data_IF_225794129697
#
_entry.id   IF_225794129697
#
_cell.length_a   1.000
_cell.length_b   1.000
_cell.length_c   1.000
_cell.angle_alpha   90.00
_cell.angle_beta   90.00
_cell.angle_gamma   90.00
#
_symmetry.space_group_name_H-M   'P 1'
#
loop_
_entity.id
_entity.type
_entity.pdbx_description
1 polymer ?
#
# COMPACT_ATOMS: atom_id res chain seq x y z
N UNK A 1 15.74 -8.54 -1.14
CA UNK A 1 14.49 -7.92 -1.69
C UNK A 1 13.99 -8.22 -2.92
N UNK A 2 12.49 -8.90 -2.45
CA UNK A 2 11.63 -9.16 -3.75
C UNK A 2 10.01 -8.15 -3.81
N UNK A 3 9.84 -7.96 -4.79
CA UNK A 3 9.15 -6.78 -4.80
C UNK A 3 7.41 -7.50 -5.06
N UNK A 4 6.21 -7.37 -4.50
CA UNK A 4 4.86 -8.15 -5.24
C UNK A 4 3.58 -7.28 -4.54
N UNK A 5 3.21 -7.25 -5.82
CA UNK A 5 1.79 -6.80 -5.64
C UNK A 5 0.92 -7.26 -4.38
N UNK A 6 0.29 -6.15 -3.84
CA UNK A 6 -0.70 -6.24 -3.08
C UNK A 6 -1.84 -5.98 -3.16
N UNK A 7 -2.84 -6.95 -3.35
CA UNK A 7 -4.15 -7.05 -3.98
C UNK A 7 -5.23 -7.11 -3.05
N UNK A 8 -5.05 -7.09 -1.64
CA UNK A 8 -5.58 -6.82 -0.52
C UNK A 8 -5.79 -5.81 -0.04
N UNK A 9 -7.25 -4.89 0.15
CA UNK A 9 -7.22 -3.91 0.85
C UNK A 9 -7.15 -3.78 2.36
N UNK A 10 -7.66 -5.17 3.17
CA UNK A 10 -7.06 -5.34 4.56
C UNK A 10 -5.49 -4.57 4.73
N UNK A 11 -4.81 -5.46 4.29
CA UNK A 11 -3.50 -6.07 3.89
C UNK A 11 -2.65 -4.98 4.31
N UNK A 12 -3.12 -3.95 2.91
CA UNK A 12 -2.15 -2.73 2.49
C UNK A 12 -2.93 -1.61 3.59
N UNK A 13 -4.06 -1.69 4.02
CA UNK A 13 -4.86 -0.53 4.70
C UNK A 13 -3.95 -0.80 6.34
N UNK A 14 -3.89 -1.95 6.69
CA UNK A 14 -3.08 -1.97 8.07
C UNK A 14 -1.72 -1.57 7.96
N UNK A 15 -0.92 -2.04 6.81
CA UNK A 15 0.25 -1.36 6.85
C UNK A 15 0.50 -0.16 6.59
N UNK A 16 -0.27 0.55 5.88
CA UNK A 16 -0.48 2.17 6.21
C UNK A 16 -0.79 2.97 7.77
N UNK A 17 -1.60 2.35 8.52
CA UNK A 17 -1.98 2.41 9.32
C UNK A 17 -0.93 2.55 10.12
N UNK A 18 -0.56 1.51 10.48
CA UNK A 18 0.83 0.89 11.22
C UNK A 18 2.20 1.96 10.80
N UNK A 19 2.80 2.04 9.87
CA UNK A 19 3.22 2.26 9.06
C UNK A 19 3.71 3.91 8.44
N UNK A 20 2.10 4.57 8.41
CA UNK A 20 1.93 5.83 6.96
C UNK A 20 2.68 7.05 7.89
N UNK A 21 3.04 7.48 6.93
CA UNK A 21 3.63 9.18 7.52
C UNK A 21 2.00 9.97 8.01
N UNK A 22 3.11 10.62 9.31
CA UNK A 22 2.32 11.35 10.33
C UNK A 22 1.57 12.08 9.69
N UNK A 23 1.27 12.63 8.55
CA UNK A 23 0.76 13.92 7.70
C UNK A 23 0.49 12.87 6.69
N UNK A 24 -0.41 12.88 5.71
CA UNK A 24 -0.81 12.41 4.46
C UNK A 24 -1.04 10.89 4.34
N UNK A 25 -1.05 9.95 5.38
CA UNK A 25 -1.66 8.66 5.31
C UNK A 25 -2.66 8.31 4.49
N UNK A 26 -3.76 9.48 4.49
CA UNK A 26 -4.94 9.05 3.95
C UNK A 26 -4.80 8.76 2.15
N UNK A 27 -3.53 9.64 1.72
CA UNK A 27 -2.96 9.55 0.02
C UNK A 27 -2.34 8.65 0.17
N UNK A 28 -1.76 7.26 0.93
CA UNK A 28 -1.62 6.24 0.81
C UNK A 28 -2.47 5.16 0.76
N UNK A 29 -4.07 5.44 1.45
CA UNK A 29 -5.21 4.32 1.61
C UNK A 29 -5.68 3.93 0.77
N UNK A 30 -6.30 2.72 0.30
CA UNK A 30 -6.97 2.29 -0.51
C UNK A 30 -7.72 2.88 -1.25
N UNK A 31 -8.82 3.32 -0.53
CA UNK A 31 -9.50 4.17 -0.40
C UNK A 31 -9.13 5.54 -2.12
N UNK A 32 -8.23 6.23 -1.57
CA UNK A 32 -7.52 7.17 -2.38
C UNK A 32 -7.18 6.73 -3.54
N UNK A 33 -6.74 5.44 -3.78
CA UNK A 33 -6.09 4.86 -4.69
C UNK A 33 -7.21 4.44 -5.66
N UNK A 34 -8.56 4.18 -4.86
CA UNK A 34 -9.47 3.95 -6.21
C UNK A 34 -10.40 5.00 -6.72
N UNK A 35 -10.04 6.04 -6.06
CA UNK A 35 -10.77 7.50 -6.18
C UNK A 35 -9.74 7.89 -7.74
N UNK A 36 -8.21 7.65 -7.52
CA UNK A 36 -7.35 7.82 -8.70
C UNK A 36 -7.69 6.79 -10.00
N UNK A 37 -8.07 5.99 -9.47
CA UNK A 37 -8.39 4.52 -10.53
C UNK A 37 -9.91 5.20 -11.26
N UNK A 38 -10.77 5.73 -10.58
CA UNK A 38 -11.71 6.12 -10.75
C UNK A 38 -11.45 7.63 -11.93
N UNK A 39 -10.58 8.56 -11.54
CA UNK A 39 -10.27 9.62 -12.20
C UNK A 39 -8.90 9.06 -13.49
N UNK A 40 -9.31 7.74 -13.96
CA UNK A 40 -8.45 7.40 -15.20
C UNK A 40 -7.28 7.38 -15.15
N UNK A 41 -6.56 6.88 -13.57
CA UNK A 41 -4.53 6.84 -13.35
C UNK A 41 -4.43 5.48 -13.14
N UNK A 42 -3.79 5.22 -13.39
CA UNK A 42 -2.97 4.07 -13.18
C UNK A 42 -2.61 3.40 -11.64
N UNK A 43 -3.04 2.66 -10.73
CA UNK A 43 -2.51 2.49 -9.31
C UNK A 43 -2.18 1.33 -9.50
N UNK A 44 -1.24 1.08 -8.99
CA UNK A 44 -0.33 -0.01 -7.98
C UNK A 44 0.05 -0.25 -6.63
N UNK A 45 0.39 -1.30 -5.92
CA UNK A 45 0.35 -1.21 -4.58
C UNK A 45 1.40 -2.32 -4.42
N UNK A 46 2.65 -1.79 -4.13
CA UNK A 46 3.97 -3.01 -3.75
C UNK A 46 4.55 -2.89 -2.75
N UNK A 47 5.19 -3.93 -2.35
CA UNK A 47 5.92 -4.27 -0.90
C UNK A 47 7.25 -4.46 -1.17
N UNK A 48 8.20 -4.27 -0.77
CA UNK A 48 9.58 -4.66 -0.86
C UNK A 48 9.51 -5.75 0.49
N UNK A 49 9.81 -6.88 0.24
CA UNK A 49 10.07 -7.81 1.28
C UNK A 49 11.27 -8.14 1.29
N UNK A 50 12.02 -8.30 2.35
CA UNK A 50 13.43 -8.96 2.50
C UNK A 50 12.89 -10.60 2.56
N UNK A 51 13.94 -11.23 2.25
CA UNK A 51 14.38 -12.63 2.12
C UNK A 51 14.48 -12.78 3.37
N UNK A 52 14.98 -12.46 4.81
CA UNK A 52 14.86 -12.57 5.91
C UNK A 52 13.64 -12.87 6.89
N UNK A 53 13.51 -13.69 7.13
CA UNK A 53 12.40 -14.22 7.51
C UNK A 53 12.15 -13.79 8.74
N UNK A 54 11.58 -13.54 9.87
CA UNK A 54 11.75 -13.52 11.25
C UNK A 54 13.19 -14.49 12.21
N UNK A 55 14.34 -13.68 12.44
CA UNK A 55 14.67 -14.46 13.28
C UNK A 55 14.27 -14.36 14.87
#
# INVERSE_FOLDING_TARGET
>A
MQIHDINKKEVWNAFVYENGPQSGAFLQSWEWGEFQRAAGKKVRRVAAVDDQGPA
#
